data_IF_002442807218
#
_entry.id   IF_002442807218
#
_cell.length_a   1.000
_cell.length_b   1.000
_cell.length_c   1.000
_cell.angle_alpha   90.00
_cell.angle_beta   90.00
_cell.angle_gamma   90.00
#
_symmetry.space_group_name_H-M   'P 1'
#
loop_
_entity.id
_entity.type
_entity.pdbx_description
1 polymer ?
#
# COMPACT_ATOMS: atom_id res chain seq x y z
N UNK A 1 -30.30 -0.35 7.11
CA UNK A 1 -29.17 -0.40 7.31
C UNK A 1 -28.71 -1.06 8.86
N UNK A 2 -28.30 -2.27 8.29
CA UNK A 2 -28.02 -3.03 9.69
C UNK A 2 -26.62 -2.65 10.96
N UNK A 3 -26.83 -1.56 11.67
CA UNK A 3 -25.70 -1.37 12.48
C UNK A 3 -25.27 -2.78 13.33
N UNK A 4 -23.91 -2.64 13.20
CA UNK A 4 -23.37 -3.79 14.25
C UNK A 4 -23.15 -5.22 13.62
N UNK A 5 -23.04 -4.62 12.46
CA UNK A 5 -22.91 -6.37 11.57
C UNK A 5 -21.07 -5.75 11.30
N UNK A 6 -20.19 -6.86 11.24
CA UNK A 6 -18.68 -6.65 10.57
C UNK A 6 -18.64 -6.19 8.91
N UNK A 7 -19.81 -5.76 8.47
CA UNK A 7 -20.00 -5.70 7.06
C UNK A 7 -20.07 -3.80 6.82
N UNK A 8 -20.96 -3.42 7.92
CA UNK A 8 -21.34 -2.24 8.61
C UNK A 8 -20.08 -1.07 8.72
N UNK A 9 -19.49 -2.19 9.54
CA UNK A 9 -17.95 -1.61 9.66
C UNK A 9 -17.06 -1.73 9.28
N UNK A 10 -17.20 -2.24 8.12
CA UNK A 10 -16.24 -2.74 6.92
C UNK A 10 -16.74 -1.59 5.92
N UNK A 11 -17.90 -0.91 5.78
CA UNK A 11 -18.51 0.26 5.19
C UNK A 11 -18.06 1.19 5.48
N UNK A 12 -18.40 1.64 6.90
CA UNK A 12 -18.03 3.09 7.55
C UNK A 12 -16.47 3.13 7.33
N UNK A 13 -15.54 2.12 7.33
CA UNK A 13 -14.05 1.97 7.31
C UNK A 13 -13.87 2.84 6.51
N UNK A 14 -14.43 1.45 5.53
CA UNK A 14 -13.75 1.82 3.56
C UNK A 14 -14.39 3.41 3.38
N UNK A 15 -15.86 3.95 3.69
CA UNK A 15 -16.55 5.01 3.23
C UNK A 15 -15.55 6.31 4.29
N UNK A 16 -15.00 6.09 5.73
CA UNK A 16 -14.34 7.39 6.13
C UNK A 16 -13.10 7.58 5.26
N UNK A 17 -12.31 6.31 4.80
CA UNK A 17 -11.55 6.45 3.76
C UNK A 17 -11.45 7.30 2.75
N UNK A 18 -12.54 7.04 2.47
CA UNK A 18 -12.18 7.31 0.71
C UNK A 18 -13.09 8.89 0.86
N UNK A 19 -14.06 9.37 2.16
CA UNK A 19 -14.51 10.89 2.62
C UNK A 19 -13.55 11.70 2.89
N UNK A 20 -12.65 10.88 3.34
CA UNK A 20 -11.58 11.93 4.14
C UNK A 20 -10.41 12.13 2.69
N UNK A 21 -10.20 11.26 1.82
CA UNK A 21 -9.52 11.78 0.75
C UNK A 21 -9.74 12.72 -0.27
N UNK A 22 -11.55 12.87 -0.59
CA UNK A 22 -12.00 13.80 -0.85
C UNK A 22 -12.23 14.97 -0.29
N UNK A 23 -12.70 15.19 1.08
CA UNK A 23 -12.63 16.51 1.71
C UNK A 23 -11.08 17.47 1.40
N UNK A 24 -10.35 16.66 1.17
CA UNK A 24 -8.56 17.83 1.02
C UNK A 24 -8.81 18.41 -0.24
N UNK A 25 -9.82 18.63 -1.01
CA UNK A 25 -9.62 18.88 -2.03
C UNK A 25 -10.39 20.02 -2.18
N UNK A 26 -10.55 20.88 -1.69
CA UNK A 26 -10.71 22.48 -1.58
C UNK A 26 -11.00 22.78 -2.62
N UNK A 27 -12.41 22.78 -3.60
CA UNK A 27 -11.75 23.68 -4.45
C UNK A 27 -12.41 25.23 -4.42
N UNK A 28 -11.35 26.02 -3.59
CA UNK A 28 -11.68 27.39 -3.36
C UNK A 28 -11.19 28.10 -4.30
N UNK A 29 -10.82 27.46 -5.90
CA UNK A 29 -9.95 28.42 -6.74
C UNK A 29 -11.01 29.12 -7.14
N UNK A 30 -10.59 30.48 -7.47
CA UNK A 30 -10.85 31.88 -8.31
C UNK A 30 -10.92 31.11 -9.50
N UNK A 31 -11.88 32.16 -10.59
CA UNK A 31 -11.82 31.83 -12.24
C UNK A 31 -10.61 31.37 -12.62
N UNK A 32 -9.90 32.22 -12.12
CA UNK A 32 -8.57 31.62 -13.33
C UNK A 32 -7.87 30.29 -12.87
N UNK A 33 -8.22 29.97 -11.56
CA UNK A 33 -7.87 28.52 -11.70
C UNK A 33 -8.56 27.68 -12.50
N UNK A 34 -9.64 27.54 -12.21
CA UNK A 34 -11.01 27.09 -13.08
C UNK A 34 -10.98 26.78 -14.84
N UNK A 35 -10.21 28.16 -15.20
CA UNK A 35 -10.20 27.94 -16.26
C UNK A 35 -8.74 27.43 -17.08
N UNK A 36 -7.54 27.61 -15.75
CA UNK A 36 -6.41 26.83 -16.11
C UNK A 36 -6.99 25.08 -15.81
N UNK A 37 -7.83 24.80 -14.97
CA UNK A 37 -8.58 23.12 -14.81
C UNK A 37 -9.02 23.13 -16.47
N UNK A 38 -9.66 23.80 -16.82
CA UNK A 38 -10.33 23.47 -17.83
C UNK A 38 -9.27 23.45 -19.20
N UNK A 39 -8.03 23.90 -19.34
CA UNK A 39 -6.96 24.32 -20.53
C UNK A 39 -6.55 22.82 -20.54
N UNK A 40 -6.32 22.19 -18.91
CA UNK A 40 -5.66 21.59 -18.74
C UNK A 40 -6.15 19.99 -18.68
N UNK A 41 -7.55 20.31 -18.95
CA UNK A 41 -8.35 18.79 -19.26
C UNK A 41 -8.40 18.96 -20.66
N UNK A 42 -8.78 20.22 -21.22
CA UNK A 42 -8.40 19.88 -22.70
C UNK A 42 -7.05 19.22 -23.33
N UNK A 43 -5.99 19.11 -23.22
CA UNK A 43 -4.58 18.98 -23.08
C UNK A 43 -4.82 17.71 -22.91
N UNK A 44 -5.38 17.28 -21.49
CA UNK A 44 -4.97 15.86 -21.26
C UNK A 44 -6.16 14.52 -21.63
N UNK A 45 -6.98 15.35 -21.98
CA UNK A 45 -8.26 14.45 -22.96
C UNK A 45 -7.54 13.36 -24.01
N UNK A 46 -6.51 13.93 -24.98
CA UNK A 46 -5.92 12.93 -25.87
C UNK A 46 -4.76 12.26 -25.45
N UNK A 47 -3.89 12.36 -24.62
CA UNK A 47 -2.98 12.03 -24.08
C UNK A 47 -3.28 10.36 -23.11
N UNK A 48 -2.82 9.26 -23.96
CA UNK A 48 -2.90 7.88 -23.30
C UNK A 48 -2.60 7.67 -21.49
N UNK A 49 -3.36 7.14 -21.43
CA UNK A 49 -3.47 7.41 -19.58
C UNK A 49 -3.14 5.87 -19.05
N UNK A 50 -3.35 4.70 -19.87
CA UNK A 50 -3.58 2.89 -19.66
C UNK A 50 -3.25 1.99 -21.12
N UNK A 51 -2.67 1.21 -20.57
CA UNK A 51 -2.56 0.19 -22.06
C UNK A 51 -4.16 -0.49 -22.90
N UNK A 52 -5.01 0.13 -21.97
CA UNK A 52 -6.15 0.09 -22.84
C UNK A 52 -7.10 1.42 -23.25
N UNK A 53 -6.22 2.84 -23.14
CA UNK A 53 -6.95 4.04 -23.83
C UNK A 53 -7.03 4.15 -24.92
N UNK A 54 -8.06 4.33 -24.91
CA UNK A 54 -8.60 4.67 -27.22
C UNK A 54 -7.53 5.52 -27.48
N UNK A 55 -6.87 6.92 -26.80
CA UNK A 55 -6.36 7.67 -27.16
C UNK A 55 -5.03 7.22 -28.13
N UNK A 56 -4.31 5.96 -27.59
CA UNK A 56 -3.37 5.15 -28.38
C UNK A 56 -3.65 4.94 -30.01
N UNK A 57 -5.02 5.18 -30.24
CA UNK A 57 -5.37 4.86 -32.09
C UNK A 57 -4.58 6.50 -32.64
N UNK A 58 -4.54 7.67 -31.41
CA UNK A 58 -3.72 8.55 -32.29
C UNK A 58 -2.04 8.20 -32.72
N UNK A 59 -1.66 7.27 -32.26
CA UNK A 59 -0.07 7.00 -32.75
C UNK A 59 -0.40 5.47 -33.16
N UNK A 60 -1.65 5.19 -34.22
CA UNK A 60 -1.79 3.99 -34.89
C UNK A 60 -1.31 2.92 -34.03
N UNK A 61 -1.43 2.94 -32.78
CA UNK A 61 -1.13 1.81 -31.68
C UNK A 61 -2.60 1.39 -31.42
N UNK A 62 -2.75 0.15 -31.67
CA UNK A 62 -3.91 -0.84 -31.31
C UNK A 62 -3.72 -1.10 -29.37
N UNK A 63 -4.81 -0.07 -29.27
CA UNK A 63 -5.14 -0.40 -27.14
C UNK A 63 -5.45 -1.82 -26.79
N UNK A 64 -4.58 -2.07 -26.23
CA UNK A 64 -5.28 -3.51 -25.44
C UNK A 64 -6.86 -3.62 -25.03
N UNK A 65 -7.36 -4.99 -25.32
CA UNK A 65 -8.79 -4.71 -25.35
C UNK A 65 -9.59 -3.38 -26.13
N UNK A 66 -9.36 -4.00 -27.66
CA UNK A 66 -9.56 -2.56 -28.39
C UNK A 66 -11.24 -3.29 -28.61
N UNK A 67 -11.95 -2.55 -28.76
CA UNK A 67 -13.54 -2.44 -29.06
C UNK A 67 -13.94 -1.49 -29.89
N UNK A 68 -14.87 -2.14 -30.72
CA UNK A 68 -15.38 -1.12 -31.82
C UNK A 68 -15.95 0.02 -31.44
N UNK A 69 -15.96 1.32 -31.85
CA UNK A 69 -16.48 2.41 -31.50
C UNK A 69 -15.65 3.25 -30.27
N UNK A 70 -13.89 2.30 -29.98
CA UNK A 70 -13.19 3.36 -29.43
C UNK A 70 -12.99 4.36 -30.37
N UNK A 71 -13.18 5.66 -29.99
CA UNK A 71 -12.45 6.83 -30.47
C UNK A 71 -12.02 7.77 -29.60
N UNK A 72 -10.28 8.31 -30.50
CA UNK A 72 -9.74 9.30 -29.31
C UNK A 72 -10.19 10.43 -28.95
N UNK A 73 -9.75 10.85 -27.38
CA UNK A 73 -10.24 12.10 -26.91
C UNK A 73 -11.59 11.31 -26.52
N UNK A 74 -12.44 9.83 -26.05
CA UNK A 74 -13.29 9.51 -25.72
C UNK A 74 -13.25 8.58 -24.48
N UNK A 75 -11.86 8.45 -24.09
CA UNK A 75 -11.50 7.58 -22.88
C UNK A 75 -12.68 7.92 -21.36
N UNK A 76 -13.47 6.89 -21.18
CA UNK A 76 -13.69 6.59 -20.18
C UNK A 76 -12.87 6.58 -18.90
N UNK A 77 -11.71 6.32 -18.49
CA UNK A 77 -11.16 5.94 -17.57
C UNK A 77 -11.03 6.73 -16.31
N UNK A 78 -10.58 6.53 -15.47
CA UNK A 78 -10.43 7.59 -14.01
C UNK A 78 -9.38 9.13 -14.30
N UNK A 79 -8.61 8.54 -15.13
CA UNK A 79 -7.64 9.88 -15.74
C UNK A 79 -7.69 10.78 -16.23
N UNK A 80 -8.97 10.55 -16.86
CA UNK A 80 -9.62 11.33 -17.69
C UNK A 80 -10.87 12.45 -16.96
N UNK A 81 -11.31 12.17 -15.86
CA UNK A 81 -11.91 12.88 -15.04
C UNK A 81 -11.71 14.20 -14.90
N UNK A 82 -12.21 15.10 -14.53
CA UNK A 82 -12.01 16.61 -14.25
C UNK A 82 -11.17 16.51 -12.44
N UNK A 83 -11.90 15.49 -11.98
CA UNK A 83 -11.72 15.34 -10.73
C UNK A 83 -10.58 14.67 -9.80
N UNK A 84 -9.94 14.10 -11.68
CA UNK A 84 -8.41 13.58 -11.11
C UNK A 84 -7.16 13.94 -12.18
N UNK A 85 -7.63 15.14 -12.48
CA UNK A 85 -6.21 16.14 -13.45
C UNK A 85 -5.67 16.95 -12.12
N UNK A 86 -4.48 17.25 -12.12
CA UNK A 86 -3.45 18.68 -11.40
C UNK A 86 -2.42 17.83 -10.41
N UNK A 87 -1.76 18.12 -9.89
CA UNK A 87 -0.64 17.71 -8.45
C UNK A 87 -1.91 16.92 -7.58
N UNK A 88 -1.44 15.81 -7.38
CA UNK A 88 -2.23 14.82 -6.76
C UNK A 88 -3.11 14.17 -8.00
N UNK A 89 -3.40 14.58 -8.63
CA UNK A 89 -5.11 14.33 -9.70
C UNK A 89 -3.95 12.79 -10.71
N UNK A 90 -4.80 11.91 -9.93
CA UNK A 90 -4.35 10.50 -10.55
C UNK A 90 -4.64 9.76 -12.32
N UNK A 91 -3.74 10.68 -12.70
CA UNK A 91 -3.31 9.96 -14.25
C UNK A 91 -2.20 8.68 -13.84
N UNK A 92 -1.49 8.40 -12.58
CA UNK A 92 -1.20 7.33 -12.31
C UNK A 92 -2.17 6.53 -11.00
N UNK A 93 -2.72 5.79 -11.31
CA UNK A 93 -4.04 5.34 -10.51
C UNK A 93 -3.06 4.40 -9.17
N UNK A 94 -2.14 3.80 -9.56
CA UNK A 94 -1.41 3.62 -8.64
C UNK A 94 0.16 3.67 -8.28
N UNK A 95 0.39 3.66 -6.73
CA UNK A 95 1.73 3.78 -6.70
C UNK A 95 2.98 3.40 -7.30
N UNK A 96 2.58 2.14 -7.55
CA UNK A 96 3.84 1.64 -8.34
C UNK A 96 4.39 2.07 -9.69
N UNK A 97 3.19 2.78 -10.37
CA UNK A 97 3.41 3.29 -11.63
C UNK A 97 4.26 4.90 -11.88
N UNK A 98 4.33 5.09 -10.02
CA UNK A 98 5.27 6.64 -9.92
C UNK A 98 6.67 6.02 -9.55
N UNK A 99 6.54 4.95 -8.56
CA UNK A 99 8.25 4.69 -7.91
C UNK A 99 8.73 3.37 -8.70
N UNK A 100 8.13 3.09 -9.35
CA UNK A 100 8.12 1.82 -10.26
C UNK A 100 8.96 0.71 -9.31
N UNK A 101 8.48 0.53 -8.42
CA UNK A 101 8.31 -0.41 -7.04
C UNK A 101 7.06 -0.92 -7.06
N UNK A 102 7.18 -2.39 -6.65
CA UNK A 102 6.38 -3.43 -5.89
C UNK A 102 5.61 -3.26 -4.48
N UNK A 103 4.72 -3.74 -3.83
CA UNK A 103 4.72 -3.38 -2.83
C UNK A 103 5.91 -4.65 -1.83
N UNK A 104 6.56 -5.71 -2.49
CA UNK A 104 7.50 -6.13 -1.78
C UNK A 104 8.88 -5.34 -1.71
N UNK A 105 9.25 -4.81 -2.83
CA UNK A 105 9.82 -3.84 -3.43
C UNK A 105 9.98 -2.86 -2.01
N UNK A 106 8.87 -1.94 -1.84
CA UNK A 106 8.58 -1.06 -0.66
C UNK A 106 8.77 -1.27 0.80
N UNK A 107 8.15 -2.97 0.60
CA UNK A 107 8.51 -3.23 1.87
C UNK A 107 9.89 -3.98 2.23
N UNK A 108 10.85 -4.10 1.22
CA UNK A 108 11.98 -4.39 1.89
C UNK A 108 12.74 -2.85 2.12
N UNK A 109 12.15 -1.95 0.72
CA UNK A 109 13.07 -1.05 1.27
C UNK A 109 12.92 -0.03 2.78
N UNK A 110 11.58 -0.52 3.36
CA UNK A 110 11.33 -0.28 5.10
C UNK A 110 11.91 -0.97 5.62
N UNK A 111 12.03 -2.32 5.66
CA UNK A 111 12.91 -2.83 6.11
C UNK A 111 14.43 -2.85 6.55
N UNK A 112 14.86 -2.48 5.71
CA UNK A 112 16.44 -1.77 5.40
C UNK A 112 16.69 -0.48 6.40
N UNK A 113 15.51 0.53 5.72
CA UNK A 113 15.39 1.58 6.87
C UNK A 113 15.46 1.44 8.03
N UNK A 114 14.91 -0.07 8.41
CA UNK A 114 15.18 0.34 9.97
C UNK A 114 15.91 -0.73 10.42
N UNK A 115 16.05 -1.18 9.70
CA UNK A 115 17.56 -2.12 10.12
C UNK A 115 19.34 -1.43 10.20
N UNK A 116 18.86 -0.61 9.68
CA UNK A 116 20.19 0.89 8.96
C UNK A 116 20.15 1.83 10.50
N UNK A 117 18.51 2.03 10.63
CA UNK A 117 17.86 3.00 11.75
C UNK A 117 18.48 2.01 13.12
N UNK A 118 18.69 1.08 13.27
CA UNK A 118 19.05 0.47 14.47
C UNK A 118 20.46 -0.17 14.24
N UNK A 119 20.94 -0.34 13.74
CA UNK A 119 22.67 -0.16 13.06
C UNK A 119 22.52 -2.02 13.02
N UNK A 120 21.53 -2.16 13.05
CA UNK A 120 21.47 -3.88 12.32
C UNK A 120 21.65 -4.23 11.25
N UNK A 121 22.83 -5.27 11.05
CA UNK A 121 23.34 -6.18 9.55
C UNK A 121 21.87 -6.46 9.00
N UNK A 122 21.19 -6.27 7.32
CA UNK A 122 20.59 -6.61 6.75
C UNK A 122 21.04 -7.70 6.10
N UNK A 123 20.71 -8.86 6.81
CA UNK A 123 21.02 -10.43 6.69
C UNK A 123 20.72 -10.95 5.51
N UNK A 124 21.13 -11.40 4.30
CA UNK A 124 20.61 -11.33 2.91
C UNK A 124 20.16 -12.64 3.10
N UNK A 125 18.98 -12.52 2.78
CA UNK A 125 17.82 -14.09 2.94
C UNK A 125 18.43 -14.81 1.63
N UNK A 126 19.69 -15.82 1.73
CA UNK A 126 20.35 -16.57 0.83
C UNK A 126 19.30 -17.06 0.18
N UNK A 127 18.80 -17.09 -1.27
CA UNK A 127 17.80 -17.43 -2.25
C UNK A 127 18.11 -18.79 -2.28
N UNK A 128 19.39 -19.32 -2.73
CA UNK A 128 19.71 -20.74 -2.55
C UNK A 128 19.83 -21.93 -1.30
N UNK A 129 19.80 -20.79 -0.26
CA UNK A 129 19.40 -21.88 1.20
C UNK A 129 18.49 -23.07 1.37
N UNK A 130 16.78 -22.69 0.24
CA UNK A 130 16.03 -23.26 0.63
C UNK A 130 15.48 -23.73 -0.97
N UNK A 131 15.13 -25.09 -0.86
CA UNK A 131 14.70 -25.66 -2.40
C UNK A 131 13.26 -25.46 -1.92
N UNK A 132 12.50 -24.68 -2.63
CA UNK A 132 10.73 -24.73 -2.39
C UNK A 132 10.10 -25.43 -3.44
N UNK A 133 9.33 -26.61 -2.69
CA UNK A 133 8.56 -27.70 -3.44
C UNK A 133 7.58 -27.62 -2.81
N UNK A 134 6.37 -27.85 -3.48
CA UNK A 134 5.01 -27.64 -3.12
C UNK A 134 4.47 -29.59 -2.50
N UNK A 135 4.03 -29.01 -1.44
CA UNK A 135 3.86 -30.16 -1.09
C UNK A 135 2.29 -30.50 -0.83
N UNK A 136 2.07 -32.02 -0.98
CA UNK A 136 0.76 -32.76 -0.83
C UNK A 136 0.15 -32.42 0.27
N UNK A 137 -1.13 -32.21 0.14
CA UNK A 137 -2.17 -32.62 0.86
C UNK A 137 -2.11 -33.70 1.68
N UNK A 138 -1.84 -33.28 2.93
CA UNK A 138 -2.05 -34.76 3.81
C UNK A 138 -0.22 -35.13 3.95
N UNK A 139 0.97 -34.07 3.50
CA UNK A 139 2.06 -34.39 3.81
C UNK A 139 2.21 -34.73 5.62
N UNK A 140 3.39 -36.03 5.64
CA UNK A 140 3.39 -36.20 7.59
C UNK A 140 4.19 -35.30 8.17
N UNK A 141 5.26 -34.67 6.79
CA UNK A 141 6.49 -33.74 7.58
C UNK A 141 5.49 -32.52 7.91
N UNK A 142 4.56 -31.83 7.11
CA UNK A 142 3.77 -30.75 7.33
C UNK A 142 2.74 -30.76 9.13
N UNK A 143 3.60 -30.03 10.02
CA UNK A 143 2.91 -29.58 11.22
C UNK A 143 0.78 -29.48 10.93
N UNK A 144 0.56 -30.64 11.61
CA UNK A 144 -0.79 -29.91 11.66
C UNK A 144 -1.03 -28.62 11.69
N UNK A 145 -2.05 -28.06 11.34
CA UNK A 145 -2.49 -26.65 11.03
C UNK A 145 -2.79 -25.47 12.14
N UNK A 146 -3.24 -26.19 13.41
CA UNK A 146 -3.32 -25.71 15.04
C UNK A 146 -1.21 -25.59 15.36
N UNK A 147 -0.57 -26.28 15.03
CA UNK A 147 0.98 -26.31 15.58
C UNK A 147 1.34 -25.31 15.17
N UNK A 148 0.91 -25.36 12.96
CA UNK A 148 1.81 -23.84 12.53
C UNK A 148 1.10 -22.79 13.12
N UNK A 149 -0.04 -22.48 13.24
CA UNK A 149 -0.59 -21.37 13.54
C UNK A 149 -0.09 -20.55 15.08
N UNK A 150 0.06 -21.71 15.93
CA UNK A 150 0.69 -21.74 17.63
C UNK A 150 2.09 -21.08 17.27
N UNK A 151 3.13 -21.86 15.81
CA UNK A 151 4.40 -21.29 15.91
C UNK A 151 3.85 -19.98 15.60
N UNK A 152 2.91 -19.32 14.50
CA UNK A 152 3.57 -18.18 13.89
C UNK A 152 2.65 -17.04 14.55
N UNK A 153 1.53 -17.74 15.95
CA UNK A 153 1.34 -16.49 16.97
C UNK A 153 2.16 -16.04 17.84
N UNK A 154 3.86 -17.22 18.00
CA UNK A 154 4.77 -16.90 19.01
C UNK A 154 5.59 -16.66 18.46
N UNK A 155 6.14 -16.35 16.82
CA UNK A 155 6.72 -15.90 16.36
C UNK A 155 6.18 -13.82 16.19
N UNK A 156 5.21 -13.89 16.01
CA UNK A 156 4.20 -12.31 16.11
C UNK A 156 4.75 -11.91 17.63
N UNK A 157 4.31 -12.78 19.04
CA UNK A 157 4.24 -12.46 20.20
C UNK A 157 5.84 -12.37 20.47
N UNK A 158 7.06 -12.81 19.62
CA UNK A 158 8.43 -12.29 20.14
C UNK A 158 9.19 -10.92 19.07
N UNK A 159 8.51 -11.06 18.21
CA UNK A 159 8.82 -9.59 17.05
C UNK A 159 8.03 -8.36 18.17
N UNK A 160 6.83 -8.45 18.73
CA UNK A 160 6.49 -7.45 19.33
C UNK A 160 7.65 -7.31 20.53
N UNK A 161 7.71 -8.46 21.60
CA UNK A 161 9.06 -8.07 22.57
C UNK A 161 9.85 -7.57 22.03
N UNK A 162 10.14 -7.88 20.60
CA UNK A 162 11.48 -7.51 21.03
C UNK A 162 11.66 -5.86 20.35
N UNK A 163 10.41 -5.69 19.38
CA UNK A 163 9.98 -3.85 19.41
C UNK A 163 10.10 -2.93 20.73
N UNK A 164 8.79 -3.83 21.46
CA UNK A 164 8.93 -2.83 23.13
C UNK A 164 10.75 -2.78 23.77
N UNK A 165 11.25 -3.78 23.24
CA UNK A 165 12.80 -4.08 24.05
C UNK A 165 13.73 -2.50 22.97
N UNK A 166 13.48 -2.26 21.84
CA UNK A 166 14.20 -1.60 21.46
C UNK A 166 13.49 0.11 21.32
N UNK A 167 12.50 0.03 21.57
CA UNK A 167 11.30 1.23 22.11
C UNK A 167 12.53 1.27 23.04
N UNK A 168 12.09 0.95 24.04
CA UNK A 168 12.13 0.95 25.74
C UNK A 168 14.07 1.54 25.38
N UNK A 169 14.95 0.88 24.55
CA UNK A 169 16.21 1.08 24.68
C UNK A 169 16.48 2.41 23.91
N UNK A 170 16.16 2.89 22.61
CA UNK A 170 15.76 4.39 22.15
C UNK A 170 15.30 5.61 23.20
N UNK A 171 14.19 5.24 23.89
CA UNK A 171 13.54 6.26 24.75
C UNK A 171 15.01 6.45 25.70
N UNK A 172 15.74 5.88 26.25
CA UNK A 172 16.52 6.33 27.33
C UNK A 172 15.98 5.92 28.85
N UNK A 173 15.19 4.65 29.05
CA UNK A 173 14.80 4.08 29.80
C UNK A 173 16.22 2.93 30.34
N UNK A 174 17.24 3.56 31.45
CA UNK A 174 17.63 2.61 32.51
C UNK A 174 16.57 1.97 33.07
N UNK A 175 16.48 0.45 32.64
CA UNK A 175 15.37 -0.37 33.84
C UNK A 175 16.36 -0.82 34.79
N UNK A 176 17.32 -0.78 35.30
CA UNK A 176 18.08 -0.80 35.65
C UNK A 176 18.16 -0.74 37.47
N UNK A 177 16.60 -1.30 38.02
CA UNK A 177 15.58 -0.82 39.18
C UNK A 177 14.35 -1.82 39.36
N UNK A 178 14.45 -3.12 39.76
CA UNK A 178 13.61 -3.44 40.46
C UNK A 178 14.71 -4.83 41.36
N UNK A 179 15.59 -4.45 41.97
CA UNK A 179 15.92 -4.71 43.05
C UNK A 179 14.83 -5.03 43.85
N UNK A 180 14.38 -6.47 43.88
CA UNK A 180 13.54 -6.92 45.19
C UNK A 180 14.04 -6.74 46.44
N UNK A 181 13.70 -5.35 47.34
CA UNK A 181 14.08 -5.54 49.10
C UNK A 181 12.73 -5.94 49.76
N UNK A 182 12.74 -7.38 49.79
CA UNK A 182 11.89 -8.04 50.79
C UNK A 182 12.07 -7.55 51.99
N UNK A 183 11.02 -6.33 52.56
CA UNK A 183 10.90 -6.07 53.89
C UNK A 183 10.86 -7.03 55.23
N UNK A 184 12.02 -7.50 55.18
CA UNK A 184 11.77 -8.47 56.51
C UNK A 184 12.06 -7.31 58.22
N UNK A 185 10.75 -6.90 58.56
CA UNK A 185 10.90 -6.71 60.28
C UNK A 185 9.64 -5.90 60.36
#
# INVERSE_FOLDING_TARGET
MLAGTPDADQCIRYLSKYLTKSIGNALDGGQAQQEHAARMLDALRYEPCSPTCPNWLRYCTQPKDAKPGMVPGRCRGKAHKPEHLGYAGRRILVSHKWSNKTLAEHKQDRRTWVLEALGQADEPTEPHRYVWRSLPAGDANVPPLAVRLLRSVHERQRWRAHLRELEARTAGQDLSATEDQGRAA
#
